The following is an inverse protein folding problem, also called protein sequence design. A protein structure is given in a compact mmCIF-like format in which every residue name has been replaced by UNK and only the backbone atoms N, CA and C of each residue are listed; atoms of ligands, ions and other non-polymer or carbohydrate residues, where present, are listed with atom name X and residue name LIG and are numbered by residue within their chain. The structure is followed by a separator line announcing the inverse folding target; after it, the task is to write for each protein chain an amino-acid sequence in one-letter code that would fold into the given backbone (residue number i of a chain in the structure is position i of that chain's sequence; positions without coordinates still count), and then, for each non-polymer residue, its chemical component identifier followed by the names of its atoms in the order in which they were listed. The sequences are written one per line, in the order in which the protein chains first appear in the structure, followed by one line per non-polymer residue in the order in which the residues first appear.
data_IF_932236098027
#
_entry.id   IF_932236098027
#
_cell.length_a   1.000
_cell.length_b   1.000
_cell.length_c   1.000
_cell.angle_alpha   90.00
_cell.angle_beta   90.00
_cell.angle_gamma   90.00
#
_symmetry.space_group_name_H-M   'P 1'
#
loop_
_entity.id
_entity.type
_entity.pdbx_description
1 polymer ?
#
# COMPACT_ATOMS: atom_id res chain seq x y z
N UNK A 1 -3.63 31.73 -8.53
CA UNK A 1 -3.76 32.42 -7.51
C UNK A 1 -4.07 32.66 -6.06
N UNK A 2 -2.95 32.63 -5.26
CA UNK A 2 -3.07 32.15 -3.93
C UNK A 2 -2.41 30.76 -3.88
N UNK A 3 -0.93 30.50 -3.87
CA UNK A 3 0.26 30.47 -2.92
C UNK A 3 0.02 30.99 -1.82
N UNK A 4 -0.54 29.95 -0.24
CA UNK A 4 0.14 30.33 0.83
C UNK A 4 1.57 29.26 1.12
N UNK A 5 2.59 30.14 1.67
CA UNK A 5 3.68 29.86 1.88
C UNK A 5 3.59 30.24 3.44
N UNK A 6 3.57 29.32 4.63
CA UNK A 6 3.69 29.39 6.16
C UNK A 6 5.03 29.37 6.33
N UNK A 7 5.80 30.42 6.01
CA UNK A 7 7.44 30.14 6.38
C UNK A 7 7.35 30.81 8.27
N UNK A 8 7.49 29.90 8.84
CA UNK A 8 7.69 29.80 10.06
C UNK A 8 9.26 29.63 10.39
N UNK A 9 9.64 30.66 10.33
CA UNK A 9 11.04 31.07 11.19
C UNK A 9 10.91 31.48 12.51
N UNK A 10 11.87 29.92 12.69
CA UNK A 10 12.32 30.05 14.12
C UNK A 10 13.79 30.27 14.18
N UNK A 11 14.10 31.23 14.96
CA UNK A 11 15.40 31.55 15.56
C UNK A 11 15.86 30.83 17.03
N UNK A 12 16.54 30.50 16.97
CA UNK A 12 17.35 30.28 18.22
C UNK A 12 17.08 29.80 19.99
N UNK A 13 17.77 28.36 20.02
CA UNK A 13 17.92 28.21 21.08
C UNK A 13 18.57 26.69 21.24
N UNK A 14 19.58 27.00 21.54
CA UNK A 14 20.56 25.68 22.21
C UNK A 14 20.33 24.48 22.28
N UNK A 15 20.79 23.41 21.81
CA UNK A 15 20.77 21.54 21.90
C UNK A 15 20.93 21.74 23.10
N UNK A 16 20.01 21.28 23.84
CA UNK A 16 19.65 20.55 25.03
C UNK A 16 18.71 20.06 25.62
N UNK A 17 18.01 19.09 24.40
CA UNK A 17 17.07 18.07 24.80
C UNK A 17 16.68 16.86 23.81
N UNK A 18 16.41 16.04 24.49
CA UNK A 18 15.83 14.74 23.64
C UNK A 18 14.50 15.28 22.91
N UNK A 19 14.22 14.68 21.76
CA UNK A 19 13.20 14.98 21.32
C UNK A 19 12.08 14.70 21.74
N UNK A 20 10.92 15.50 21.46
CA UNK A 20 9.77 15.23 22.63
C UNK A 20 8.92 13.84 22.36
N UNK A 21 8.58 12.78 23.42
CA UNK A 21 8.26 11.81 23.08
C UNK A 21 6.73 11.88 22.02
N UNK A 22 6.87 11.21 21.12
CA UNK A 22 5.83 11.21 20.20
C UNK A 22 4.45 10.59 20.73
N UNK A 23 3.98 11.65 21.34
CA UNK A 23 2.33 11.44 21.86
C UNK A 23 1.63 10.86 20.87
N UNK A 24 1.02 9.59 20.95
CA UNK A 24 0.36 9.28 19.72
C UNK A 24 -1.60 9.96 20.49
N UNK A 25 -1.75 10.81 19.50
CA UNK A 25 -2.94 11.45 19.77
C UNK A 25 -3.81 10.37 19.03
N UNK A 26 -5.07 10.26 20.25
CA UNK A 26 -6.11 9.09 19.78
C UNK A 26 -7.11 10.07 19.01
N UNK A 27 -6.78 9.74 17.96
CA UNK A 27 -7.36 10.32 16.19
C UNK A 27 -9.20 10.31 16.66
N UNK A 28 -9.53 11.40 16.71
CA UNK A 28 -11.57 11.27 16.77
C UNK A 28 -11.74 10.82 15.38
N UNK A 29 -13.26 10.71 15.59
CA UNK A 29 -14.18 9.80 14.43
C UNK A 29 -13.98 11.22 13.26
N UNK A 30 -13.90 11.99 13.97
CA UNK A 30 -14.43 13.47 13.35
C UNK A 30 -13.79 14.44 12.62
N UNK A 31 -11.98 13.57 12.87
CA UNK A 31 -10.80 13.96 12.22
C UNK A 31 -10.76 13.60 10.92
N UNK A 32 -11.35 11.90 11.32
CA UNK A 32 -11.26 10.98 9.88
C UNK A 32 -12.08 11.79 8.66
N UNK A 33 -13.27 12.28 8.78
CA UNK A 33 -14.10 13.26 7.98
C UNK A 33 -13.59 13.91 6.72
N UNK A 34 -12.29 14.75 7.79
CA UNK A 34 -11.69 16.09 7.41
C UNK A 34 -10.45 15.35 6.34
N UNK A 35 -9.88 14.55 6.46
CA UNK A 35 -8.78 13.60 5.65
C UNK A 35 -8.75 13.91 4.27
N UNK A 36 -7.91 14.46 3.39
CA UNK A 36 -7.99 14.46 1.87
C UNK A 36 -7.47 13.25 1.39
N UNK A 37 -8.41 13.06 0.69
CA UNK A 37 -8.65 11.39 -0.37
C UNK A 37 -7.64 11.83 -1.47
N UNK A 38 -6.33 11.24 -0.86
CA UNK A 38 -4.99 11.03 -1.74
C UNK A 38 -5.19 10.61 -3.61
N UNK A 39 -5.84 9.36 -3.16
CA UNK A 39 -6.39 8.61 -4.34
C UNK A 39 -7.11 9.94 -5.60
N UNK A 40 -7.77 10.84 -4.73
CA UNK A 40 -8.47 11.77 -5.74
C UNK A 40 -7.60 13.17 -6.24
N UNK A 41 -6.98 13.16 -5.39
CA UNK A 41 -5.69 14.36 -5.55
C UNK A 41 -4.94 13.79 -6.34
N UNK A 42 -4.35 12.47 -6.18
CA UNK A 42 -3.21 11.99 -7.56
C UNK A 42 -3.85 11.95 -8.92
N UNK A 43 -5.26 11.51 -8.55
CA UNK A 43 -5.86 11.10 -10.06
C UNK A 43 -6.63 12.46 -10.70
N UNK A 44 -6.67 13.79 -9.79
CA UNK A 44 -7.44 14.89 -10.76
C UNK A 44 -5.69 16.06 -10.71
N UNK A 45 -4.50 15.44 -9.93
CA UNK A 45 -3.71 16.34 -10.56
C UNK A 45 -2.71 15.79 -11.35
N UNK A 46 -2.41 14.50 -12.17
CA UNK A 46 -2.26 13.95 -13.09
C UNK A 46 -2.17 14.84 -14.43
N UNK A 47 -0.51 14.65 -15.16
CA UNK A 47 -1.14 15.23 -16.56
C UNK A 47 -1.83 13.66 -17.47
N UNK A 48 -2.20 14.60 -18.40
CA UNK A 48 -3.15 13.68 -19.37
C UNK A 48 -2.26 12.63 -19.99
N UNK A 49 -2.32 11.16 -19.61
CA UNK A 49 -1.92 10.04 -19.53
C UNK A 49 -1.00 9.78 -18.46
N UNK A 50 -1.11 10.63 -17.21
CA UNK A 50 -0.59 9.96 -15.82
C UNK A 50 0.33 10.51 -15.77
N UNK A 51 1.06 10.14 -14.31
CA UNK A 51 2.43 10.74 -14.22
C UNK A 51 3.77 9.77 -14.74
N UNK A 52 4.72 10.07 -15.48
CA UNK A 52 5.65 9.61 -16.44
C UNK A 52 6.55 8.69 -15.33
N UNK A 53 7.36 7.92 -16.24
CA UNK A 53 8.28 6.60 -15.44
C UNK A 53 9.82 7.07 -16.01
N UNK A 54 10.00 8.09 -16.57
CA UNK A 54 11.41 8.42 -17.70
C UNK A 54 12.26 7.97 -16.57
N UNK A 55 13.38 8.08 -16.81
CA UNK A 55 15.01 7.96 -16.09
C UNK A 55 14.69 9.20 -15.42
N UNK A 56 15.75 8.72 -14.09
CA UNK A 56 16.26 10.32 -13.40
C UNK A 56 17.22 10.81 -14.23
N UNK A 57 17.35 11.89 -13.89
CA UNK A 57 18.90 12.79 -14.13
C UNK A 57 19.62 12.63 -13.10
N UNK A 58 20.85 12.70 -13.17
CA UNK A 58 21.65 12.88 -12.18
C UNK A 58 21.68 14.09 -10.84
N UNK A 59 21.20 15.13 -11.55
CA UNK A 59 20.47 16.52 -11.13
C UNK A 59 18.81 16.02 -10.15
N UNK A 60 18.21 15.31 -10.45
CA UNK A 60 16.64 14.96 -10.11
C UNK A 60 17.31 13.64 -9.07
N UNK A 61 18.25 13.28 -9.24
CA UNK A 61 18.50 11.50 -8.20
C UNK A 61 19.25 12.51 -6.70
N UNK A 62 19.72 13.75 -7.16
CA UNK A 62 20.75 14.78 -6.33
C UNK A 62 19.69 15.20 -5.18
N UNK A 63 18.41 16.14 -6.26
CA UNK A 63 17.33 16.66 -5.81
C UNK A 63 16.33 15.35 -4.34
N UNK A 64 16.32 14.78 -5.15
CA UNK A 64 15.50 13.37 -4.37
C UNK A 64 16.21 13.02 -3.17
N UNK A 65 17.30 12.68 -2.63
CA UNK A 65 18.17 12.37 -2.11
C UNK A 65 17.86 13.77 -0.66
N UNK A 66 17.92 14.98 -1.33
CA UNK A 66 17.67 16.12 -0.35
C UNK A 66 16.36 16.30 0.20
N UNK A 67 15.42 15.91 -0.52
CA UNK A 67 14.04 16.03 -0.78
C UNK A 67 13.67 14.66 1.01
N UNK A 68 13.87 13.70 0.86
CA UNK A 68 14.01 12.31 1.01
C UNK A 68 15.00 12.65 2.60
N UNK A 69 15.63 13.11 2.28
CA UNK A 69 16.65 13.12 3.36
C UNK A 69 15.72 14.53 4.75
N UNK A 70 15.76 15.24 4.52
CA UNK A 70 14.69 16.44 5.21
C UNK A 70 13.26 15.70 5.57
N UNK A 71 12.81 15.35 4.63
CA UNK A 71 11.11 14.21 5.04
C UNK A 71 11.81 13.35 6.06
N UNK A 72 12.74 12.95 6.36
CA UNK A 72 13.25 11.86 7.36
C UNK A 72 13.68 11.96 8.35
N UNK A 73 14.00 13.26 8.72
CA UNK A 73 14.26 14.62 9.73
C UNK A 73 12.97 15.08 10.29
N UNK A 74 12.12 15.48 9.67
CA UNK A 74 11.02 15.96 9.81
C UNK A 74 10.12 14.80 11.08
N UNK A 75 10.17 13.77 10.60
CA UNK A 75 9.59 12.22 11.05
C UNK A 75 10.91 11.96 12.26
N UNK A 76 11.93 12.41 12.57
CA UNK A 76 12.95 11.61 13.48
C UNK A 76 13.56 10.98 13.30
N UNK A 77 14.24 10.87 12.17
CA UNK A 77 14.57 9.88 11.41
C UNK A 77 16.51 10.46 11.00
N UNK A 78 17.70 9.55 11.10
CA UNK A 78 18.62 10.37 10.30
C UNK A 78 18.34 10.59 8.91
N UNK A 79 19.34 11.97 8.84
CA UNK A 79 18.99 12.55 7.28
C UNK A 79 19.65 12.00 6.42
N UNK A 80 19.32 10.34 6.51
CA UNK A 80 19.57 9.92 5.16
C UNK A 80 19.22 9.06 3.81
N UNK A 81 19.63 8.87 2.46
CA UNK A 81 18.33 8.18 1.97
C UNK A 81 18.14 6.78 2.68
N UNK A 82 16.91 6.48 2.24
CA UNK A 82 16.47 5.28 2.35
C UNK A 82 15.87 4.88 0.76
N UNK A 83 15.43 3.46 0.56
CA UNK A 83 15.05 2.88 -0.53
C UNK A 83 13.04 3.46 -0.19
N UNK A 84 12.17 4.01 -1.28
CA UNK A 84 10.82 3.40 -1.27
C UNK A 84 10.47 2.24 -0.89
N UNK A 85 11.16 1.56 -1.63
CA UNK A 85 10.43 0.08 -1.48
C UNK A 85 11.08 -1.03 -0.80
N UNK A 86 10.97 -1.89 0.07
CA UNK A 86 11.15 -2.64 0.80
C UNK A 86 10.48 -3.98 1.15
N UNK A 87 11.29 -4.67 0.93
CA UNK A 87 11.12 -6.56 1.57
C UNK A 87 11.06 -6.79 3.31
N UNK A 88 10.66 -5.85 4.05
CA UNK A 88 11.03 -6.36 5.44
C UNK A 88 9.25 -6.58 5.78
N UNK A 89 8.55 -7.32 4.69
CA UNK A 89 7.48 -7.59 5.33
C UNK A 89 7.46 -9.31 5.29
N UNK A 90 6.92 -9.95 6.50
CA UNK A 90 7.39 -11.61 7.01
C UNK A 90 6.08 -12.26 5.07
N UNK A 91 5.65 -11.70 4.80
CA UNK A 91 4.90 -12.73 3.55
C UNK A 91 5.39 -12.15 2.33
N UNK A 92 5.81 -10.98 2.26
CA UNK A 92 7.09 -10.67 1.21
C UNK A 92 8.16 -11.30 0.43
N UNK A 93 8.92 -11.58 1.43
CA UNK A 93 9.99 -12.62 2.14
C UNK A 93 9.50 -13.96 1.72
N UNK A 94 8.36 -14.48 1.92
CA UNK A 94 8.11 -15.67 1.76
C UNK A 94 7.83 -16.57 0.60
N UNK A 95 7.97 -15.03 -1.13
CA UNK A 95 7.60 -15.43 -2.10
C UNK A 95 9.14 -16.17 -2.42
N UNK A 96 9.36 -17.03 -3.62
CA UNK A 96 9.45 -17.82 -4.24
C UNK A 96 11.07 -16.63 -5.42
N UNK A 97 10.13 -15.73 -6.10
CA UNK A 97 10.50 -14.68 -6.81
C UNK A 97 10.87 -13.65 -5.62
N UNK A 98 11.87 -12.61 -5.92
CA UNK A 98 11.99 -11.06 -4.77
C UNK A 98 10.79 -10.76 -4.93
N UNK A 99 10.48 -10.19 -3.93
CA UNK A 99 9.13 -9.50 -4.01
C UNK A 99 9.51 -8.14 -3.37
N UNK A 100 8.65 -6.74 -3.67
CA UNK A 100 8.70 -5.41 -2.91
C UNK A 100 7.77 -4.74 -3.22
N UNK A 101 7.69 -3.95 -2.20
CA UNK A 101 6.22 -3.07 -2.31
C UNK A 101 6.49 -1.82 -1.20
N UNK A 102 5.88 -1.06 -1.93
CA UNK A 102 5.46 0.33 -1.17
C UNK A 102 4.30 0.27 0.11
N UNK A 103 5.10 0.55 1.10
CA UNK A 103 4.46 0.57 2.71
C UNK A 103 4.08 2.07 2.91
N UNK A 104 2.95 3.07 2.49
CA UNK A 104 2.51 3.79 3.08
C UNK A 104 1.42 3.78 3.97
N UNK A 105 1.45 5.14 5.05
CA UNK A 105 0.23 5.14 5.85
C UNK A 105 -1.22 4.86 5.94
N UNK A 106 -1.84 3.44 6.41
CA UNK A 106 -3.22 3.55 5.67
C UNK A 106 -3.85 4.47 6.36
N UNK A 107 -5.45 4.44 5.92
CA UNK A 107 -6.60 5.19 6.31
C UNK A 107 -6.53 5.35 8.11
N UNK A 108 -6.58 6.59 8.20
CA UNK A 108 -6.49 6.99 9.94
C UNK A 108 -5.26 7.04 10.49
N UNK A 109 -4.05 6.92 10.18
CA UNK A 109 -2.37 6.51 10.18
C UNK A 109 -1.95 7.91 9.80
N UNK A 110 -2.28 8.71 8.60
CA UNK A 110 -1.37 9.78 8.18
C UNK A 110 -2.45 10.79 8.93
N UNK A 111 -1.57 11.94 9.25
CA UNK A 111 -1.97 13.24 9.45
C UNK A 111 -3.14 14.09 8.77
N UNK A 112 -3.42 13.85 7.45
CA UNK A 112 -3.95 14.54 6.56
C UNK A 112 -4.29 13.90 5.41
N UNK A 113 -3.80 12.90 5.20
CA UNK A 113 -4.08 11.69 3.64
C UNK A 113 -5.07 10.29 4.14
N UNK A 114 -5.94 10.43 3.13
CA UNK A 114 -6.48 8.96 3.35
C UNK A 114 -6.28 8.24 1.97
N UNK A 115 -4.64 7.20 2.30
CA UNK A 115 -4.66 6.29 1.38
C UNK A 115 -5.44 5.06 1.13
N UNK A 116 -7.16 4.93 1.82
CA UNK A 116 -7.82 3.62 1.77
C UNK A 116 -9.28 4.40 1.70
N UNK A 117 -9.96 4.68 0.44
CA UNK A 117 -10.58 5.74 0.02
C UNK A 117 -11.64 4.66 0.83
N UNK A 118 -11.74 2.84 0.10
CA UNK A 118 -12.71 1.96 0.21
C UNK A 118 -12.87 1.62 1.94
N UNK A 119 -11.78 2.03 2.36
CA UNK A 119 -12.31 1.12 3.69
C UNK A 119 -12.95 1.07 4.49
N UNK A 120 -13.53 -0.07 5.40
CA UNK A 120 -14.59 0.08 5.68
C UNK A 120 -14.54 0.19 7.76
N UNK A 121 -15.22 0.34 8.45
CA UNK A 121 -15.10 0.49 9.67
C UNK A 121 -14.16 -0.28 9.96
N UNK A 122 -14.49 -1.99 9.75
CA UNK A 122 -14.32 -3.10 10.63
C UNK A 122 -12.69 -3.01 10.07
N UNK A 123 -12.77 -2.95 8.71
CA UNK A 123 -11.37 -3.01 8.37
C UNK A 123 -10.58 -1.71 8.69
N UNK A 124 -10.41 -1.20 9.05
CA UNK A 124 -9.52 0.12 10.12
C UNK A 124 -9.55 -0.37 11.42
N UNK A 125 -10.55 -1.21 11.59
CA UNK A 125 -10.38 -0.84 13.16
C UNK A 125 -9.41 -2.29 13.86
N UNK A 126 -9.44 -3.31 12.92
CA UNK A 126 -8.34 -4.47 12.54
C UNK A 126 -7.28 -4.21 11.83
N UNK A 127 -6.66 -2.99 11.11
CA UNK A 127 -5.80 -2.95 10.37
C UNK A 127 -4.40 -3.67 10.51
N UNK A 128 -3.68 -4.43 9.10
CA UNK A 128 -2.53 -4.85 9.60
C UNK A 128 -1.31 -3.94 9.70
N UNK A 129 -1.75 -2.79 9.72
CA UNK A 129 -0.50 -2.05 10.28
C UNK A 129 -0.32 -1.57 11.87
N UNK A 130 -1.28 -2.46 12.98
CA UNK A 130 -0.65 -2.77 13.80
C UNK A 130 -0.14 -3.81 14.60
N UNK A 131 -0.11 -4.93 13.33
CA UNK A 131 0.82 -6.52 13.29
C UNK A 131 1.84 -6.58 13.30
N UNK A 132 2.61 -7.32 14.24
CA UNK A 132 4.18 -7.70 13.72
C UNK A 132 4.71 -6.27 14.02
N UNK A 133 5.74 -6.38 13.11
CA UNK A 133 6.44 -5.14 13.53
C UNK A 133 5.98 -4.02 13.21
N UNK A 134 5.05 -3.87 12.49
CA UNK A 134 4.25 -2.53 12.20
C UNK A 134 3.56 -1.83 13.71
N UNK A 135 3.42 -2.52 14.50
CA UNK A 135 3.10 -1.87 16.05
C UNK A 135 4.23 -0.56 16.54
N UNK A 136 5.50 -0.85 15.95
CA UNK A 136 6.28 0.00 16.31
C UNK A 136 6.31 1.65 15.81
N UNK A 137 6.47 2.48 15.98
CA UNK A 137 6.46 3.87 15.85
C UNK A 137 7.38 4.16 15.03
N UNK A 138 8.76 3.74 15.07
CA UNK A 138 9.43 3.84 13.97
C UNK A 138 9.00 3.74 12.36
N UNK A 139 8.46 2.47 12.40
CA UNK A 139 7.57 2.04 11.21
C UNK A 139 6.58 2.67 10.46
N UNK A 140 5.54 2.85 11.71
CA UNK A 140 4.35 4.21 11.51
C UNK A 140 4.77 4.98 10.73
N UNK A 141 6.20 6.08 11.58
CA UNK A 141 6.64 7.38 10.92
C UNK A 141 7.23 7.10 9.47
N UNK A 142 7.86 5.93 9.40
CA UNK A 142 8.45 5.70 7.93
C UNK A 142 7.15 5.60 6.91
N UNK A 143 5.69 4.82 7.31
CA UNK A 143 4.48 5.01 6.55
C UNK A 143 4.08 6.55 6.43
N UNK A 144 4.38 7.41 7.41
CA UNK A 144 4.05 8.52 7.22
C UNK A 144 4.74 9.67 6.06
N UNK A 145 6.11 9.72 6.05
CA UNK A 145 7.03 10.49 5.62
C UNK A 145 7.23 9.93 4.42
N UNK A 146 6.88 8.84 3.83
CA UNK A 146 6.45 8.04 2.29
C UNK A 146 4.85 8.69 2.10
N UNK A 147 4.05 8.57 2.35
CA UNK A 147 2.61 8.85 2.07
C UNK A 147 3.06 10.84 2.17
N UNK A 148 3.57 11.46 3.06
CA UNK A 148 3.95 13.04 2.82
C UNK A 148 4.87 13.05 1.25
N UNK A 149 5.78 12.31 1.05
CA UNK A 149 6.57 12.47 0.04
C UNK A 149 6.00 12.28 -1.63
N UNK A 150 4.92 10.84 -1.49
CA UNK A 150 4.12 11.25 -2.59
C UNK A 150 3.04 11.91 -2.60
N UNK A 151 2.62 12.53 -1.54
CA UNK A 151 1.46 13.89 -1.89
C UNK A 151 2.16 14.81 -2.52
N UNK A 152 3.27 15.27 -1.52
CA UNK A 152 3.71 17.15 -2.04
C UNK A 152 5.10 16.52 -3.17
N UNK A 153 5.39 15.10 -3.60
CA UNK A 153 6.45 15.26 -4.83
C UNK A 153 5.95 14.02 -5.56
N UNK A 154 4.62 13.75 -6.33
CA UNK A 154 3.73 12.65 -6.66
C UNK A 154 4.85 12.28 -7.99
N UNK A 155 4.99 13.38 -9.11
CA UNK A 155 5.70 13.14 -10.46
C UNK A 155 7.26 12.47 -9.86
N UNK A 156 8.07 12.99 -9.49
CA UNK A 156 9.08 12.79 -8.71
C UNK A 156 9.51 11.40 -8.15
N UNK A 157 8.10 10.98 -7.10
CA UNK A 157 8.19 9.96 -5.76
C UNK A 157 7.94 8.94 -7.27
N UNK A 158 7.40 8.95 -8.10
CA UNK A 158 6.77 7.96 -8.95
C UNK A 158 7.71 7.28 -9.88
N UNK A 159 8.66 8.25 -10.76
CA UNK A 159 9.80 8.44 -11.31
C UNK A 159 10.42 7.48 -10.21
N UNK A 160 11.12 8.09 -9.29
CA UNK A 160 12.35 6.90 -8.36
C UNK A 160 11.76 5.76 -8.04
N UNK A 161 10.53 5.30 -7.40
CA UNK A 161 9.79 4.40 -7.57
C UNK A 161 9.65 3.45 -8.80
N UNK A 162 9.95 3.76 -10.10
CA UNK A 162 10.29 3.47 -11.42
C UNK A 162 11.76 2.92 -11.82
N UNK A 163 12.35 3.98 -11.16
CA UNK A 163 14.04 3.83 -11.01
C UNK A 163 14.54 2.61 -9.98
N UNK A 164 13.56 2.68 -8.70
CA UNK A 164 13.93 1.19 -7.67
C UNK A 164 13.57 0.00 -8.45
N UNK A 165 12.64 0.31 -9.16
CA UNK A 165 11.84 -1.31 -9.79
C UNK A 165 12.75 -1.46 -10.24
N UNK A 166 13.47 -0.71 -11.80
CA UNK A 166 14.44 -1.22 -12.79
C UNK A 166 15.52 -1.61 -12.01
N UNK A 167 16.30 -1.17 -11.23
CA UNK A 167 17.94 -1.38 -10.42
C UNK A 167 17.14 -2.88 -9.60
N UNK A 168 16.30 -3.53 -8.95
CA UNK A 168 15.50 -4.33 -8.66
C UNK A 168 15.71 -5.62 -9.44
N UNK A 169 15.40 -5.15 -10.49
CA UNK A 169 15.09 -6.08 -11.95
C UNK A 169 16.38 -6.58 -12.07
N UNK A 170 16.83 -6.07 -12.56
CA UNK A 170 18.58 -5.19 -13.09
C UNK A 170 19.28 -6.46 -11.90
N UNK A 171 19.27 -6.11 -10.89
CA UNK A 171 19.91 -6.66 -9.55
C UNK A 171 19.45 -8.56 -9.63
N UNK A 172 17.94 -8.79 -9.49
CA UNK A 172 17.51 -9.87 -9.23
C UNK A 172 17.07 -10.41 -10.29
N UNK A 173 16.78 -10.20 -11.32
CA UNK A 173 15.84 -10.66 -12.76
C UNK A 173 14.90 -10.43 -12.37
N UNK A 174 13.54 -12.08 -12.79
CA UNK A 174 12.41 -11.47 -12.49
C UNK A 174 12.36 -11.01 -11.14
N UNK A 175 11.53 -9.94 -10.65
CA UNK A 175 10.54 -9.52 -9.23
C UNK A 175 9.07 -9.69 -9.56
N UNK A 176 8.44 -9.33 -8.45
CA UNK A 176 7.09 -8.90 -7.53
C UNK A 176 6.92 -7.59 -7.34
N UNK A 177 6.19 -6.90 -7.70
CA UNK A 177 6.03 -5.35 -7.02
C UNK A 177 4.61 -5.59 -6.30
N UNK A 178 4.62 -4.99 -5.50
CA UNK A 178 2.94 -4.67 -4.79
C UNK A 178 3.22 -3.41 -4.32
N UNK A 179 2.55 -2.38 -5.20
CA UNK A 179 2.59 -0.77 -4.96
C UNK A 179 1.32 -0.93 -3.51
N UNK A 180 0.49 -1.33 -2.88
CA UNK A 180 -0.14 -0.87 -1.89
C UNK A 180 -0.17 -1.96 -0.71
N UNK A 181 1.07 -2.26 -0.23
CA UNK A 181 1.63 -3.10 1.27
C UNK A 181 0.00 -3.13 2.34
N UNK A 182 -0.19 -1.58 2.24
CA UNK A 182 -1.04 -1.19 3.51
C UNK A 182 -1.74 -0.22 2.95
N UNK A 183 -1.94 0.09 1.46
CA UNK A 183 -2.76 1.30 1.17
C UNK A 183 -4.07 0.69 0.23
N UNK A 184 -4.74 1.43 -0.55
CA UNK A 184 -5.31 1.32 -1.69
C UNK A 184 -5.85 2.26 -2.23
N UNK A 185 -4.28 2.50 -2.89
CA UNK A 185 -4.72 3.52 -4.32
C UNK A 185 -4.72 2.73 -5.91
N UNK A 186 -5.39 3.89 -6.70
CA UNK A 186 -5.65 3.30 -7.81
C UNK A 186 -4.66 3.21 -8.85
N UNK A 187 -3.10 3.06 -8.74
CA UNK A 187 -2.18 3.32 -9.40
C UNK A 187 -2.14 3.49 -10.80
N UNK A 188 -3.05 2.86 -11.62
CA UNK A 188 -3.30 2.25 -12.77
C UNK A 188 -4.31 3.78 -13.60
N UNK A 189 -4.73 4.41 -12.80
CA UNK A 189 -5.63 5.90 -13.11
C UNK A 189 -4.81 6.97 -12.94
N UNK A 190 -3.39 7.39 -12.28
CA UNK A 190 -2.38 8.06 -12.38
C UNK A 190 -1.23 7.55 -12.65
N UNK A 191 -0.48 6.90 -12.85
CA UNK A 191 0.94 6.38 -12.83
C UNK A 191 0.69 5.02 -13.87
N UNK A 192 -0.43 4.47 -15.11
CA UNK A 192 -0.25 3.72 -16.00
C UNK A 192 0.94 2.61 -16.50
N UNK A 193 2.24 3.70 -16.60
CA UNK A 193 2.98 3.71 -17.66
C UNK A 193 4.07 2.83 -16.08
N UNK A 194 3.84 2.90 -14.78
CA UNK A 194 4.25 2.07 -13.87
C UNK A 194 4.45 0.70 -14.06
N UNK A 195 3.38 0.42 -14.89
CA UNK A 195 3.13 -1.31 -14.94
C UNK A 195 3.45 -2.08 -16.48
N UNK A 196 4.08 -1.18 -17.28
CA UNK A 196 4.94 -1.38 -18.55
C UNK A 196 6.25 -1.03 -18.34
N UNK A 197 7.40 -0.66 -17.63
CA UNK A 197 8.58 -0.18 -18.04
C UNK A 197 9.26 -1.17 -18.42
N UNK A 198 10.24 -0.54 -19.05
CA UNK A 198 11.26 -0.89 -20.11
C UNK A 198 12.52 -0.51 -19.54
N UNK A 199 14.01 -0.69 -19.61
CA UNK A 199 14.99 -0.48 -19.15
C UNK A 199 14.85 0.46 -20.80
N UNK A 200 16.57 1.00 -20.28
CA UNK A 200 16.98 1.95 -21.25
C UNK A 200 17.42 1.23 -22.69
N UNK A 201 17.87 0.11 -23.05
CA UNK A 201 17.95 -0.54 -24.08
C UNK A 201 16.21 -0.96 -24.65
N UNK A 202 15.60 -0.95 -24.36
CA UNK A 202 14.21 -0.57 -25.10
C UNK A 202 13.57 -2.47 -24.40
N UNK A 203 14.18 -2.95 -23.50
CA UNK A 203 14.02 -4.27 -23.23
C UNK A 203 12.28 -4.25 -21.85
N UNK A 204 11.56 -4.92 -21.99
CA UNK A 204 10.98 -5.05 -20.68
C UNK A 204 11.63 -5.39 -19.44
N UNK A 205 10.88 -4.55 -18.52
CA UNK A 205 11.48 -4.88 -17.24
C UNK A 205 11.28 -6.10 -16.98
N UNK A 206 11.48 -7.28 -16.00
CA UNK A 206 10.67 -8.50 -16.14
C UNK A 206 10.50 -8.29 -14.36
N UNK A 207 9.17 -7.59 -14.03
CA UNK A 207 7.99 -7.10 -13.43
C UNK A 207 6.95 -7.90 -13.13
N UNK A 208 6.20 -8.38 -12.33
CA UNK A 208 4.79 -8.65 -12.63
C UNK A 208 4.24 -8.12 -10.94
N UNK A 209 3.34 -7.70 -11.01
CA UNK A 209 2.84 -6.47 -10.20
C UNK A 209 1.25 -7.19 -9.87
N UNK A 210 0.68 -7.28 -8.33
CA UNK A 210 -0.13 -7.50 -7.99
C UNK A 210 -0.46 -6.56 -6.63
N UNK A 211 -2.09 -6.17 -6.36
CA UNK A 211 -2.26 -6.14 -5.37
C UNK A 211 -3.46 -6.28 -4.44
N UNK A 212 -4.15 -6.00 -3.69
CA UNK A 212 -5.27 -6.09 -2.97
C UNK A 212 -6.40 -5.00 -3.32
N UNK A 213 -7.63 -5.04 -3.06
CA UNK A 213 -8.39 -3.58 -3.47
C UNK A 213 -9.81 -3.88 -2.64
N UNK A 214 -10.04 -2.72 -2.75
CA UNK A 214 -11.95 -2.82 -1.96
C UNK A 214 -12.88 -1.74 -2.72
N UNK A 215 -11.67 -1.19 -3.88
CA UNK A 215 -12.60 -0.19 -4.82
C UNK A 215 -13.17 -1.28 -5.60
N UNK A 216 -14.42 -0.86 -5.86
CA UNK A 216 -15.57 -1.67 -6.85
C UNK A 216 -14.75 -1.65 -8.44
N UNK A 217 -15.32 -2.72 -9.05
CA UNK A 217 -13.72 -2.95 -10.46
C UNK A 217 -14.37 -2.07 -11.40
N UNK A 218 -15.67 -1.51 -11.34
CA UNK A 218 -15.98 -0.62 -12.22
C UNK A 218 -15.38 0.85 -12.31
N UNK A 219 -14.50 1.08 -11.11
CA UNK A 219 -13.82 2.13 -10.76
C UNK A 219 -12.39 2.23 -11.17
N UNK A 220 -12.20 0.75 -11.18
CA UNK A 220 -10.48 0.24 -11.42
C UNK A 220 -10.14 0.01 -12.95
N UNK A 221 -8.76 0.90 -13.51
CA UNK A 221 -8.38 0.31 -15.08
C UNK A 221 -8.05 -1.02 -14.88
N UNK A 222 -8.02 -1.91 -15.91
CA UNK A 222 -7.49 -2.95 -16.71
C UNK A 222 -6.07 -2.79 -17.14
N UNK A 223 -5.55 -3.34 -16.60
CA UNK A 223 -3.66 -2.80 -16.85
C UNK A 223 -2.93 -4.71 -17.09
N UNK A 224 -2.58 -4.98 -18.21
CA UNK A 224 -2.11 -6.45 -17.91
C UNK A 224 -1.29 -6.68 -17.66
N UNK A 225 -0.42 -6.35 -16.82
CA UNK A 225 0.88 -6.32 -16.29
C UNK A 225 0.36 -6.26 -14.51
N UNK A 226 -0.86 -5.97 -13.88
CA UNK A 226 -1.63 -5.45 -13.25
C UNK A 226 -2.48 -6.67 -12.51
N UNK A 227 -2.28 -7.70 -11.71
CA UNK A 227 -3.08 -8.20 -11.25
C UNK A 227 -3.71 -7.92 -9.39
N UNK A 228 -5.30 -7.66 -9.67
CA UNK A 228 -6.10 -7.02 -8.67
C UNK A 228 -6.79 -8.27 -8.09
N UNK A 229 -6.96 -8.49 -6.42
CA UNK A 229 -7.87 -9.49 -5.99
C UNK A 229 -8.85 -8.19 -5.12
N UNK A 230 -10.33 -8.94 -5.64
CA UNK A 230 -10.75 -8.10 -4.62
C UNK A 230 -10.33 -8.50 -3.46
N UNK A 231 -10.83 -8.01 -1.84
CA UNK A 231 -10.61 -7.49 -0.91
C UNK A 231 -11.84 -7.13 -0.14
N UNK A 232 -12.63 -8.42 0.69
CA UNK A 232 -13.64 -8.31 0.85
C UNK A 232 -13.84 -7.59 2.39
N UNK A 233 -14.93 -6.97 2.71
CA UNK A 233 -15.26 -6.25 4.26
C UNK A 233 -16.38 -6.59 4.62
N UNK A 234 -17.28 -5.84 5.53
CA UNK A 234 -18.39 -6.59 5.94
C UNK A 234 -19.69 -5.85 5.86
N UNK A 235 -19.92 -5.02 4.71
CA UNK A 235 -20.78 -4.38 3.86
C UNK A 235 -21.10 -5.49 2.79
N UNK A 236 -20.09 -6.29 2.01
CA UNK A 236 -20.37 -6.99 1.29
C UNK A 236 -20.93 -8.12 1.24
N UNK A 237 -22.07 -8.45 0.48
CA UNK A 237 -23.16 -9.37 0.28
C UNK A 237 -22.60 -10.49 -0.25
N UNK A 238 -23.07 -11.63 -0.44
CA UNK A 238 -22.31 -13.18 -0.73
C UNK A 238 -22.41 -12.68 -2.11
N UNK A 239 -23.59 -12.43 -2.78
CA UNK A 239 -23.87 -11.85 -4.35
C UNK A 239 -22.35 -11.19 -5.02
N UNK A 240 -22.35 -9.50 -4.08
CA UNK A 240 -20.97 -8.93 -4.59
C UNK A 240 -19.95 -9.79 -4.27
N UNK A 241 -19.61 -10.57 -3.25
CA UNK A 241 -18.13 -11.27 -3.09
C UNK A 241 -18.16 -12.26 -4.83
N UNK A 242 -19.65 -12.91 -4.99
CA UNK A 242 -19.22 -13.61 -6.08
C UNK A 242 -18.58 -12.82 -7.69
N UNK A 243 -19.80 -11.58 -7.37
CA UNK A 243 -18.76 -10.51 -8.37
C UNK A 243 -17.50 -10.14 -8.35
N UNK A 244 -16.75 -9.76 -7.04
CA UNK A 244 -15.57 -10.01 -7.03
C UNK A 244 -14.39 -10.80 -7.59
N UNK A 245 -15.18 -11.90 -7.26
CA UNK A 245 -14.38 -13.19 -7.83
C UNK A 245 -14.76 -13.22 -9.39
N UNK A 246 -15.48 -12.72 -9.94
CA UNK A 246 -15.95 -12.89 -11.22
C UNK A 246 -14.56 -11.83 -12.02
N UNK A 247 -14.71 -10.88 -11.45
CA UNK A 247 -14.53 -9.06 -11.80
C UNK A 247 -12.88 -9.14 -12.05
N UNK A 248 -12.45 -9.68 -10.53
CA UNK A 248 -11.40 -9.60 -10.34
C UNK A 248 -10.50 -10.46 -10.33
N UNK A 249 -11.18 -12.13 -10.48
CA UNK A 249 -10.59 -13.55 -10.31
C UNK A 249 -10.50 -14.32 -9.34
N UNK A 250 -10.62 -13.15 -8.37
CA UNK A 250 -10.57 -14.05 -6.92
C UNK A 250 -10.65 -12.73 -5.73
N UNK A 251 -11.15 -13.01 -4.80
CA UNK A 251 -11.13 -12.34 -3.85
C UNK A 251 -10.76 -12.78 -2.58
N UNK A 252 -10.20 -11.94 -1.64
CA UNK A 252 -9.29 -12.64 -0.34
C UNK A 252 -10.52 -11.96 0.70
N UNK A 253 -10.69 -13.18 1.58
CA UNK A 253 -11.69 -13.11 3.17
C UNK A 253 -10.63 -13.51 4.07
N UNK A 254 -11.13 -12.36 5.23
CA UNK A 254 -10.17 -12.51 6.67
C UNK A 254 -11.19 -13.75 7.29
N UNK A 255 -10.62 -14.59 7.50
CA UNK A 255 -11.24 -15.52 8.47
C UNK A 255 -10.74 -15.67 10.04
N UNK A 256 -11.56 -15.84 11.47
CA UNK A 256 -11.36 -15.77 12.45
C UNK A 256 -10.57 -16.75 13.11
N UNK A 257 -10.06 -18.07 11.95
CA UNK A 257 -8.68 -19.15 12.19
C UNK A 257 -7.38 -18.58 12.70
N UNK A 258 -7.20 -19.31 13.80
CA UNK A 258 -6.00 -18.91 14.33
C UNK A 258 -4.80 -19.45 13.49
N UNK A 259 -3.86 -18.73 13.54
CA UNK A 259 -2.36 -19.48 12.96
C UNK A 259 -2.25 -20.90 13.02
N UNK A 260 -1.98 -21.65 12.07
CA UNK A 260 -1.25 -23.12 11.81
C UNK A 260 -2.98 -23.57 12.02
N UNK A 261 -4.15 -23.42 12.25
CA UNK A 261 -5.28 -24.03 11.86
C UNK A 261 -5.96 -24.47 10.56
N UNK A 262 -6.56 -25.42 9.81
CA UNK A 262 -7.05 -25.32 8.74
C UNK A 262 -8.11 -24.19 8.41
N UNK A 263 -7.94 -23.56 6.97
CA UNK A 263 -9.08 -22.48 7.09
C UNK A 263 -10.32 -23.55 6.25
N UNK A 264 -11.29 -22.96 6.16
CA UNK A 264 -12.54 -23.86 5.56
C UNK A 264 -12.21 -24.09 4.25
N UNK A 265 -12.37 -24.91 3.78
CA UNK A 265 -12.07 -26.07 2.56
C UNK A 265 -12.87 -25.19 1.37
N UNK A 266 -13.87 -24.36 1.54
CA UNK A 266 -15.00 -23.60 0.82
C UNK A 266 -15.68 -22.63 1.44
N UNK A 267 -15.71 -20.95 0.58
CA UNK A 267 -16.55 -20.50 1.09
C UNK A 267 -18.12 -20.54 0.87
N UNK A 268 -18.82 -20.81 1.67
CA UNK A 268 -20.16 -21.27 2.54
C UNK A 268 -21.41 -20.28 1.50
N UNK A 269 -21.45 -19.35 1.16
CA UNK A 269 -22.61 -18.89 0.56
C UNK A 269 -22.74 -19.19 -1.04
N UNK A 270 -21.54 -19.88 -1.76
CA UNK A 270 -21.27 -20.11 -3.25
C UNK A 270 -20.60 -21.28 -3.19
N UNK A 271 -20.15 -22.16 -2.22
CA UNK A 271 -19.55 -23.05 -2.53
C UNK A 271 -18.38 -22.93 -3.47
N UNK A 272 -17.13 -21.62 -3.52
CA UNK A 272 -16.34 -20.99 -4.18
C UNK A 272 -15.19 -21.79 -3.21
N UNK A 273 -14.24 -22.63 -4.01
CA UNK A 273 -13.01 -22.88 -2.94
C UNK A 273 -11.75 -21.64 -2.43
N UNK A 274 -11.91 -22.33 -1.09
CA UNK A 274 -10.87 -21.24 -0.51
C UNK A 274 -9.45 -22.03 -0.59
N UNK A 275 -8.47 -21.01 -1.12
CA UNK A 275 -6.76 -21.68 -0.86
C UNK A 275 -6.27 -20.88 0.24
N UNK A 276 -4.90 -21.76 0.74
CA UNK A 276 -4.68 -20.52 1.85
C UNK A 276 -3.70 -19.77 1.30
N UNK A 277 -3.98 -18.39 1.40
CA UNK A 277 -3.69 -17.15 1.16
C UNK A 277 -2.18 -16.83 2.21
N UNK A 278 -2.21 -17.63 3.11
CA UNK A 278 -0.67 -17.01 4.03
C UNK A 278 0.51 -18.06 3.69
N UNK A 279 0.51 -19.26 2.57
CA UNK A 279 1.66 -19.63 2.17
C UNK A 279 2.47 -18.95 1.48
N UNK A 280 1.88 -17.92 0.53
CA UNK A 280 2.72 -17.22 -0.02
C UNK A 280 1.64 -15.67 0.15
N UNK A 281 2.60 -14.88 -0.56
CA UNK A 281 1.55 -13.09 -0.87
C UNK A 281 1.56 -12.94 -2.37
N UNK A 282 2.54 -13.81 -3.51
CA UNK A 282 2.37 -13.78 -4.71
C UNK A 282 1.10 -14.26 -5.14
N UNK A 283 0.54 -13.21 -5.69
CA UNK A 283 -1.23 -13.14 -6.61
C UNK A 283 -0.67 -13.09 -7.58
N UNK A 284 0.83 -13.48 -8.60
CA UNK A 284 0.67 -13.09 -9.95
C UNK A 284 0.18 -14.37 -10.58
N UNK A 285 0.10 -15.59 -10.11
CA UNK A 285 -0.18 -17.13 -10.24
C UNK A 285 -1.61 -17.15 -11.08
N UNK A 286 -1.99 -17.58 -12.03
CA UNK A 286 -2.85 -18.32 -12.89
C UNK A 286 -3.78 -19.26 -11.86
N UNK A 287 -3.19 -19.77 -11.30
CA UNK A 287 -4.03 -21.33 -10.26
C UNK A 287 -4.96 -20.24 -9.24
N UNK A 288 -4.61 -18.95 -9.11
CA UNK A 288 -5.63 -18.17 -8.20
C UNK A 288 -6.84 -17.56 -8.79
N UNK A 289 -7.51 -18.28 -9.61
CA UNK A 289 -8.74 -17.62 -10.17
C UNK A 289 -9.76 -18.20 -9.92
N UNK A 290 -11.05 -17.90 -10.16
CA UNK A 290 -12.11 -18.09 -9.48
C UNK A 290 -12.51 -18.95 -7.95
N UNK A 291 -11.13 -18.10 -7.12
CA UNK A 291 -11.18 -19.06 -5.61
C UNK A 291 -11.50 -17.81 -4.97
N UNK A 292 -11.22 -17.67 -3.79
CA UNK A 292 -11.41 -17.33 -2.26
C UNK A 292 -10.10 -17.45 -2.00
N UNK A 293 -9.29 -16.21 -1.71
CA UNK A 293 -7.99 -16.47 -1.24
C UNK A 293 -8.32 -16.23 0.91
N UNK A 294 -8.17 -17.43 1.24
CA UNK A 294 -8.47 -17.16 2.56
C UNK A 294 -7.15 -16.75 3.58
N UNK A 295 -7.32 -15.93 4.42
CA UNK A 295 -6.39 -15.15 4.98
C UNK A 295 -6.41 -15.64 6.25
N UNK A 296 -5.87 -15.66 7.86
CA UNK A 296 -6.13 -16.00 8.99
C UNK A 296 -5.95 -14.15 9.58
N UNK A 297 -6.65 -13.95 10.66
CA UNK A 297 -6.94 -13.31 11.64
C UNK A 297 -5.55 -12.69 12.17
N UNK A 298 -4.88 -11.59 12.04
CA UNK A 298 -3.27 -11.57 12.51
C UNK A 298 -3.83 -9.98 13.59
N UNK A 299 -2.86 -9.74 13.96
CA UNK A 299 -2.62 -8.71 15.15
C UNK A 299 -4.09 -8.21 15.49
N UNK A 300 -4.57 -7.36 15.79
CA UNK A 300 -6.08 -6.80 16.41
C UNK A 300 -7.16 -7.52 15.56
N UNK A 301 -6.82 -7.81 14.64
CA UNK A 301 -8.33 -8.83 13.93
C UNK A 301 -8.30 -10.20 15.04
N UNK A 302 -7.05 -10.63 15.88
CA UNK A 302 -7.15 -12.02 16.45
C UNK A 302 -8.33 -11.83 17.48
N UNK A 303 -9.29 -12.51 17.77
CA UNK A 303 -10.38 -12.85 19.23
C UNK A 303 -11.26 -10.88 19.08
N UNK A 304 -10.83 -10.31 18.10
CA UNK A 304 -12.15 -8.75 17.67
C UNK A 304 -13.53 -9.73 17.75
N UNK A 305 -14.41 -10.02 18.52
CA UNK A 305 -15.12 -10.56 18.59
C UNK A 305 -16.07 -8.80 18.62
N UNK A 306 -17.08 -9.43 17.52
CA UNK A 306 -18.47 -8.11 16.89
C UNK A 306 -17.27 -7.67 16.24
N UNK A 307 -16.45 -7.87 15.14
CA UNK A 307 -15.98 -7.22 14.09
C UNK A 307 -16.53 -7.77 12.86
N UNK A 308 -17.44 -7.87 12.15
CA UNK A 308 -17.92 -8.45 11.01
C UNK A 308 -17.02 -8.18 9.61
N UNK A 309 -15.74 -7.62 9.49
CA UNK A 309 -14.87 -7.99 8.65
C UNK A 309 -14.20 -8.37 8.26
N UNK A 310 -14.12 -9.53 9.85
CA UNK A 310 -13.79 -11.24 10.12
C UNK A 310 -14.60 -12.21 10.02
N UNK A 311 -14.71 -13.33 8.79
CA UNK A 311 -15.64 -14.29 8.35
C UNK A 311 -15.53 -15.26 9.78
N UNK A 312 -16.31 -15.79 10.02
CA UNK A 312 -16.66 -17.24 10.57
C UNK A 312 -15.84 -18.29 9.89
N UNK A 313 -15.12 -19.12 10.11
CA UNK A 313 -14.63 -20.74 9.31
C UNK A 313 -15.72 -21.23 9.18
#
# INVERSE_FOLDING_TARGET
MWLVIRSIILRGAGFTSLPPKCVTIPYNERERENMRDLARFLTSSAPTGGYGVEPLTPSELKQWREIMSAERARYGFCPVHAPLLTTDNDKLGKSTVPSFGLSLAPAGTSDIWNVCRYSSPGCRAVCLATAGNGRYDSVTRARQYRTALLADHPALFIRVMAHEIRNLAAKHGEIRFRPNVLADLPWELFAPDLFSLTFDNGDAVPVKNYDYTKWPSDKRGHIPNYRLVGSVHEKHTDSQIRGMVKDYGSAAVVFDTLRGKPLPATYTAHNITVIDGDKSDDRTMASETGVIIGLRAKGQAIGATGNTFIRTA
#
